data_IF_136662884430
#
_entry.id   IF_136662884430
#
_cell.length_a   1.000
_cell.length_b   1.000
_cell.length_c   1.000
_cell.angle_alpha   90.00
_cell.angle_beta   90.00
_cell.angle_gamma   90.00
#
_symmetry.space_group_name_H-M   'P 1'
#
loop_
_entity.id
_entity.type
_entity.pdbx_description
1 polymer ?
#
# COMPACT_ATOMS: atom_id res chain seq x y z
N UNK A 1 2.55 9.53 -2.47
CA UNK A 1 1.55 9.27 -2.77
C UNK A 1 0.35 9.82 -2.05
N UNK A 2 0.04 9.47 -0.67
CA UNK A 2 -1.04 10.39 0.02
C UNK A 2 -1.14 11.89 0.31
N UNK A 3 0.43 12.67 0.29
CA UNK A 3 0.33 13.88 0.54
C UNK A 3 -0.50 14.58 -1.36
N UNK A 4 -0.21 13.67 -2.04
CA UNK A 4 -0.26 14.26 -3.43
C UNK A 4 -1.80 14.08 -3.74
N UNK A 5 -2.08 12.63 -3.45
CA UNK A 5 -4.02 12.37 -3.38
C UNK A 5 -4.71 13.30 -2.60
N UNK A 6 -4.28 13.85 -0.84
CA UNK A 6 -4.79 15.00 -0.26
C UNK A 6 -4.83 16.47 -1.41
N UNK A 7 -3.67 17.17 -2.05
CA UNK A 7 -3.79 18.01 -2.55
C UNK A 7 -5.08 17.66 -3.64
N UNK A 8 -4.52 16.54 -4.54
CA UNK A 8 -5.56 16.35 -5.78
C UNK A 8 -7.19 16.22 -5.22
N UNK A 9 -7.22 16.22 -3.88
CA UNK A 9 -8.61 15.92 -3.58
C UNK A 9 -9.01 17.22 -2.63
N UNK A 10 -8.17 18.05 -2.52
CA UNK A 10 -8.41 19.52 -1.97
C UNK A 10 -8.48 20.43 -3.45
N UNK A 11 -7.91 20.05 -4.74
CA UNK A 11 -7.91 21.06 -5.39
C UNK A 11 -8.57 21.19 -6.40
N UNK A 12 -8.72 19.48 -6.91
CA UNK A 12 -9.38 19.14 -8.01
C UNK A 12 -10.56 17.97 -7.88
N UNK A 13 -11.19 17.82 -6.56
CA UNK A 13 -12.72 17.12 -6.79
C UNK A 13 -13.39 17.76 -5.45
N UNK A 14 -14.67 17.19 -5.56
CA UNK A 14 -15.95 17.73 -4.55
C UNK A 14 -15.69 17.29 -3.27
N UNK A 15 -14.38 16.12 -3.17
CA UNK A 15 -14.25 15.82 -1.83
C UNK A 15 -13.91 16.41 -0.62
N UNK A 16 -13.79 16.20 0.60
CA UNK A 16 -13.36 16.30 2.03
C UNK A 16 -12.60 15.14 2.31
N UNK A 17 -11.34 15.16 2.48
CA UNK A 17 -10.42 14.12 2.50
C UNK A 17 -10.05 14.14 4.59
N UNK A 18 -11.10 13.18 5.02
CA UNK A 18 -11.12 12.97 6.61
C UNK A 18 -10.02 11.84 7.24
N UNK A 19 -8.94 11.28 6.39
CA UNK A 19 -8.20 10.31 6.89
C UNK A 19 -7.13 9.41 6.14
N UNK A 20 -6.49 8.92 5.79
CA UNK A 20 -5.91 8.09 5.05
C UNK A 20 -5.34 6.41 6.45
N UNK A 21 -5.07 5.64 5.55
CA UNK A 21 -4.85 4.24 6.14
C UNK A 21 -3.86 3.67 5.63
N UNK A 22 -2.70 3.02 5.95
CA UNK A 22 -1.99 2.00 5.04
C UNK A 22 -2.18 0.77 5.83
N UNK A 23 -2.19 -0.31 5.04
CA UNK A 23 -2.86 -1.61 5.53
C UNK A 23 -1.92 -2.43 5.17
N UNK A 24 -1.14 -2.68 5.51
CA UNK A 24 0.00 -3.85 5.31
C UNK A 24 -0.59 -5.02 4.90
N UNK A 25 0.12 -5.70 3.69
CA UNK A 25 -0.50 -7.29 3.44
C UNK A 25 -0.46 -8.47 4.08
N UNK A 26 -0.91 -9.10 4.88
CA UNK A 26 -1.29 -10.31 5.35
C UNK A 26 0.57 -11.16 4.67
N UNK A 27 1.13 -11.97 5.70
CA UNK A 27 1.86 -12.90 5.19
C UNK A 27 1.63 -13.90 4.47
N UNK A 28 -0.01 -14.30 5.07
CA UNK A 28 -0.48 -15.16 3.85
C UNK A 28 -0.30 -14.94 2.30
N UNK A 29 -0.05 -13.77 1.83
CA UNK A 29 0.50 -13.22 0.45
C UNK A 29 1.31 -14.28 -0.15
N UNK A 30 2.62 -14.73 0.91
CA UNK A 30 3.78 -15.50 0.70
C UNK A 30 4.72 -14.94 -0.55
N UNK A 31 5.14 -13.85 -0.73
CA UNK A 31 5.83 -12.75 -1.34
C UNK A 31 6.98 -13.21 -1.04
N UNK A 32 8.21 -13.39 -2.04
CA UNK A 32 9.56 -13.39 -1.91
C UNK A 32 10.24 -12.83 -1.15
N UNK A 33 11.09 -12.49 -0.14
CA UNK A 33 11.63 -11.76 0.55
C UNK A 33 10.62 -10.40 1.42
N UNK A 34 9.36 -10.81 1.36
CA UNK A 34 8.53 -9.95 2.34
C UNK A 34 8.83 -10.39 4.07
N UNK A 35 9.02 -9.15 4.47
CA UNK A 35 9.23 -9.31 5.96
C UNK A 35 8.46 -9.40 6.44
N UNK A 36 7.89 -9.97 7.58
CA UNK A 36 7.00 -10.36 8.70
C UNK A 36 6.04 -9.45 8.72
N UNK A 37 4.93 -9.91 8.83
CA UNK A 37 3.92 -8.30 9.04
C UNK A 37 4.25 -7.94 10.17
N UNK A 38 4.50 -8.49 11.50
CA UNK A 38 4.54 -7.56 12.30
C UNK A 38 6.08 -6.52 12.29
N UNK A 39 7.33 -6.60 11.27
CA UNK A 39 8.09 -5.60 10.83
C UNK A 39 7.31 -4.73 10.24
N UNK A 40 6.34 -5.12 8.99
CA UNK A 40 5.86 -4.17 8.01
C UNK A 40 4.88 -3.44 9.03
N UNK A 41 4.44 -3.67 9.64
CA UNK A 41 3.55 -2.75 10.42
C UNK A 41 3.96 -2.01 11.63
N UNK A 42 5.30 -2.36 11.85
CA UNK A 42 5.65 -1.46 12.86
C UNK A 42 6.55 -0.16 12.37
N UNK A 43 7.25 -0.49 11.12
CA UNK A 43 7.67 -0.03 10.31
C UNK A 43 6.76 1.25 9.79
N UNK A 44 5.53 1.13 9.43
CA UNK A 44 4.38 1.39 8.87
C UNK A 44 4.37 2.42 9.79
N UNK A 45 4.05 2.36 11.01
CA UNK A 45 3.48 3.15 12.76
C UNK A 45 4.88 4.44 12.80
N UNK A 46 5.38 3.45 13.05
CA UNK A 46 7.11 4.68 12.93
C UNK A 46 6.96 5.83 11.88
N UNK A 47 6.51 5.45 10.68
CA UNK A 47 6.46 6.72 9.65
C UNK A 47 5.59 7.55 9.88
N UNK A 48 4.61 6.73 10.25
CA UNK A 48 2.76 7.67 10.80
C UNK A 48 3.33 8.69 11.56
N UNK A 49 3.71 8.25 12.98
CA UNK A 49 3.53 8.98 13.75
C UNK A 49 4.26 10.02 14.14
N UNK A 50 5.10 9.81 13.22
CA UNK A 50 6.79 10.73 13.63
C UNK A 50 6.97 11.96 12.39
N UNK A 51 6.06 11.57 11.07
CA UNK A 51 5.63 12.26 10.41
C UNK A 51 4.63 12.99 9.67
N UNK A 52 3.13 12.47 10.02
CA UNK A 52 1.87 12.71 9.79
C UNK A 52 0.64 13.13 10.84
N UNK A 53 -0.08 14.31 10.60
CA UNK A 53 -1.10 14.30 11.65
C UNK A 53 -2.51 13.35 11.25
N UNK A 54 -2.53 13.04 9.95
CA UNK A 54 -4.24 12.66 9.07
C UNK A 54 -3.71 11.02 8.63
N UNK A 55 -2.87 10.57 8.86
CA UNK A 55 -2.39 8.99 8.43
C UNK A 55 -2.42 7.99 9.47
N UNK A 56 -2.92 6.81 9.47
CA UNK A 56 -3.02 5.94 10.58
C UNK A 56 -2.73 4.79 9.74
N UNK A 57 -2.71 3.40 10.76
CA UNK A 57 -1.91 2.49 9.91
C UNK A 57 -3.31 1.12 10.76
N UNK A 58 -3.63 0.63 9.71
CA UNK A 58 -4.34 -0.50 10.29
C UNK A 58 -4.10 -1.71 10.02
N UNK A 59 -4.60 -2.67 10.96
CA UNK A 59 -3.67 -3.72 11.43
C UNK A 59 -4.31 -4.88 11.70
N UNK A 60 -5.74 -4.60 10.30
CA UNK A 60 -6.41 -5.82 10.11
C UNK A 60 -6.44 -7.11 9.68
N UNK A 61 -6.07 -6.59 8.27
CA UNK A 61 -5.51 -7.09 7.03
C UNK A 61 -4.62 -8.09 7.21
N UNK A 62 -3.07 -7.35 8.41
CA UNK A 62 -1.74 -8.39 8.54
C UNK A 62 -2.38 -9.62 9.42
N UNK A 63 -3.27 -9.17 10.67
CA UNK A 63 -3.26 -10.29 11.43
C UNK A 63 -4.19 -11.33 10.71
N UNK A 64 -4.49 -11.50 9.59
CA UNK A 64 -5.91 -12.07 9.49
C UNK A 64 -4.52 -13.53 8.71
N UNK A 65 -5.21 -14.72 9.07
CA UNK A 65 -4.78 -16.38 8.88
C UNK A 65 -4.46 -16.35 7.33
N UNK A 66 -5.30 -16.09 6.45
CA UNK A 66 -5.31 -16.53 5.19
C UNK A 66 -5.11 -14.98 4.57
N UNK A 67 -4.92 -15.31 3.31
CA UNK A 67 -4.83 -13.63 2.18
C UNK A 67 -6.30 -13.28 2.00
N UNK A 68 -6.40 -11.93 1.92
CA UNK A 68 -7.57 -11.14 1.78
C UNK A 68 -7.46 -10.56 0.67
N UNK A 69 -8.44 -10.71 -0.13
CA UNK A 69 -8.61 -9.81 -1.69
C UNK A 69 -8.84 -8.25 -1.01
N UNK A 70 -8.56 -7.41 -1.92
CA UNK A 70 -8.13 -6.13 -1.48
C UNK A 70 -9.77 -5.41 -1.43
N UNK A 71 -10.82 -6.06 -2.54
CA UNK A 71 -12.20 -6.13 -2.20
C UNK A 71 -12.73 -5.94 -0.36
N UNK A 72 -12.61 -7.32 -0.26
CA UNK A 72 -12.71 -7.10 1.40
C UNK A 72 -11.56 -6.73 2.12
N UNK A 73 -10.56 -6.19 2.32
CA UNK A 73 -10.17 -4.84 3.10
C UNK A 73 -10.78 -3.70 2.85
N UNK A 74 -11.06 -3.30 1.84
CA UNK A 74 -11.86 -2.54 1.33
C UNK A 74 -13.87 -2.52 1.84
N UNK A 75 -14.00 -3.29 2.00
CA UNK A 75 -15.13 -3.86 3.02
C UNK A 75 -14.99 -3.57 4.72
N UNK A 76 -14.43 -3.96 5.15
CA UNK A 76 -13.76 -4.16 6.23
C UNK A 76 -13.81 -2.79 6.69
N UNK A 77 -12.80 -1.66 5.95
CA UNK A 77 -13.00 -0.25 6.36
C UNK A 77 -14.21 0.31 6.77
N UNK A 78 -15.27 -0.21 5.28
CA UNK A 78 -16.46 0.65 4.81
C UNK A 78 -17.13 -0.26 6.33
N UNK A 79 -17.05 -0.93 6.16
CA UNK A 79 -18.09 -1.64 7.93
C UNK A 79 -17.69 -0.72 8.89
N UNK A 80 -16.09 -0.28 9.34
CA UNK A 80 -16.06 -0.26 10.37
C UNK A 80 -16.06 1.32 10.53
N UNK A 81 -15.94 2.03 9.49
CA UNK A 81 -16.59 3.14 9.49
C UNK A 81 -17.73 3.84 8.97
N UNK A 82 -18.54 2.78 8.36
CA UNK A 82 -20.17 3.74 8.08
C UNK A 82 -20.85 2.73 8.68
N UNK A 83 -20.81 1.46 9.39
CA UNK A 83 -21.62 0.50 9.89
C UNK A 83 -21.59 0.86 11.68
N UNK A 84 -20.08 0.31 12.01
CA UNK A 84 -19.82 0.42 13.82
C UNK A 84 -20.01 1.69 14.17
N UNK A 85 -18.95 2.55 13.31
CA UNK A 85 -19.00 3.99 13.41
C UNK A 85 -19.99 5.15 13.31
N UNK A 86 -21.12 4.59 11.86
CA UNK A 86 -21.96 5.38 11.89
C UNK A 86 -21.74 6.56 10.79
N UNK A 87 -20.54 6.01 9.82
CA UNK A 87 -19.86 7.56 9.44
C UNK A 87 -19.16 8.84 10.64
N UNK A 88 -19.02 10.05 10.12
CA UNK A 88 -18.22 11.08 10.55
C UNK A 88 -19.02 12.14 10.70
N UNK A 89 -18.75 12.62 12.07
CA UNK A 89 -19.31 13.97 12.53
C UNK A 89 -19.78 15.00 11.97
N UNK A 90 -20.32 15.53 11.31
CA UNK A 90 -20.59 16.79 10.45
C UNK A 90 -20.36 17.91 11.49
N UNK A 91 -20.31 18.02 12.80
CA UNK A 91 -19.98 19.06 13.71
C UNK A 91 -21.38 20.14 14.02
N UNK A 92 -22.71 19.16 13.49
CA UNK A 92 -24.10 19.50 13.78
C UNK A 92 -24.97 18.66 14.08
N UNK A 93 -24.07 17.70 14.97
CA UNK A 93 -25.09 16.71 15.55
C UNK A 93 -25.63 15.91 14.69
N UNK A 94 -25.38 15.67 13.43
CA UNK A 94 -25.61 14.67 12.01
C UNK A 94 -24.54 13.93 11.57
N UNK A 95 -24.60 12.44 11.41
CA UNK A 95 -23.47 12.13 11.15
C UNK A 95 -23.76 11.44 9.21
N UNK A 96 -22.33 11.57 8.72
CA UNK A 96 -21.98 11.81 7.43
C UNK A 96 -21.51 10.21 7.10
N UNK A 97 -21.71 9.32 6.22
CA UNK A 97 -21.04 8.03 5.46
C UNK A 97 -19.80 8.67 4.71
N UNK A 98 -18.96 8.46 5.05
CA UNK A 98 -17.35 8.13 4.38
C UNK A 98 -17.46 7.50 3.21
N UNK A 99 -16.76 8.21 2.00
CA UNK A 99 -16.77 7.37 0.86
C UNK A 99 -15.40 6.70 0.75
N UNK A 100 -15.02 4.83 1.01
CA UNK A 100 -13.87 4.76 1.05
C UNK A 100 -13.27 4.80 -0.38
N UNK A 101 -12.17 4.81 -0.99
CA UNK A 101 -11.54 4.75 -1.99
C UNK A 101 -9.89 3.68 -1.85
N UNK A 102 -9.77 3.07 -2.70
CA UNK A 102 -8.13 2.78 -3.20
C UNK A 102 -7.40 3.78 -3.38
N UNK A 103 -6.11 4.04 -2.40
CA UNK A 103 -4.91 4.90 -3.07
C UNK A 103 -3.58 4.12 -3.54
N UNK A 104 -3.36 3.98 -5.03
CA UNK A 104 -2.34 3.21 -5.68
C UNK A 104 -1.34 3.75 -6.51
N UNK A 105 -0.35 3.17 -6.89
CA UNK A 105 0.35 3.87 -8.07
C UNK A 105 -0.12 3.36 -9.32
N UNK A 106 0.12 3.40 -10.50
CA UNK A 106 -0.28 3.27 -12.04
C UNK A 106 0.52 1.59 -12.33
N UNK A 107 1.28 0.91 -10.92
CA UNK A 107 1.25 -0.11 -11.48
C UNK A 107 0.86 -0.70 -11.27
N UNK A 108 -0.76 -1.01 -9.87
CA UNK A 108 -1.65 -1.67 -9.76
C UNK A 108 -2.88 -1.32 -10.97
N UNK A 109 -2.82 -0.15 -11.26
CA UNK A 109 -3.96 0.10 -11.84
C UNK A 109 -3.90 -0.77 -13.66
N UNK A 110 -2.16 -0.66 -13.60
CA UNK A 110 -1.98 -1.91 -15.22
C UNK A 110 -1.68 -3.52 -15.04
N UNK A 111 -2.30 -4.13 -13.65
CA UNK A 111 -2.60 -5.21 -13.09
C UNK A 111 -3.98 -5.22 -13.69
N UNK A 112 -4.92 -4.00 -13.20
CA UNK A 112 -6.30 -4.41 -13.49
C UNK A 112 -6.80 -4.09 -14.75
N UNK A 113 -5.98 -3.40 -15.77
CA UNK A 113 -6.06 -3.89 -17.09
C UNK A 113 -5.83 -5.05 -17.66
N UNK A 114 -5.25 -5.78 -16.77
CA UNK A 114 -4.68 -6.88 -17.85
C UNK A 114 -5.57 -8.47 -17.39
N UNK A 115 -5.84 -8.98 -18.60
CA UNK A 115 -6.70 -9.32 -18.99
C UNK A 115 -6.55 -11.31 -17.87
N UNK A 116 -7.47 -11.57 -17.17
CA UNK A 116 -7.88 -12.83 -16.44
C UNK A 116 -6.07 -12.49 -15.23
N UNK A 117 -5.89 -11.06 -14.85
CA UNK A 117 -5.39 -11.10 -13.56
C UNK A 117 -6.82 -10.83 -12.35
N UNK A 118 -7.52 -9.75 -12.61
CA UNK A 118 -8.30 -9.48 -12.04
C UNK A 118 -10.07 -10.32 -12.55
N UNK A 119 -10.53 -10.54 -11.64
CA UNK A 119 -11.94 -10.72 -11.75
C UNK A 119 -13.03 -9.84 -12.37
N UNK A 120 -13.50 -10.07 -13.02
CA UNK A 120 -14.38 -8.42 -13.54
C UNK A 120 -15.54 -8.04 -12.26
N UNK A 121 -15.60 -9.07 -11.26
CA UNK A 121 -16.59 -9.28 -10.00
C UNK A 121 -15.84 -8.33 -9.57
N UNK A 122 -14.53 -8.30 -8.97
CA UNK A 122 -13.42 -7.58 -8.37
C UNK A 122 -13.02 -6.69 -8.79
N UNK A 123 -13.42 -5.85 -10.29
CA UNK A 123 -12.94 -4.97 -10.53
C UNK A 123 -14.52 -3.68 -10.05
N UNK A 124 -15.70 -4.18 -10.67
CA UNK A 124 -16.92 -3.85 -9.98
C UNK A 124 -17.12 -3.32 -8.67
N UNK A 125 -16.76 -4.44 -7.93
CA UNK A 125 -16.84 -3.93 -6.64
C UNK A 125 -15.51 -3.33 -6.01
N UNK A 126 -13.94 -3.08 -6.31
CA UNK A 126 -13.40 -2.14 -6.18
C UNK A 126 -13.83 -1.04 -7.09
N UNK A 127 -13.38 -0.79 -8.25
CA UNK A 127 -14.09 0.39 -9.05
C UNK A 127 -14.93 0.85 -9.03
N UNK A 128 -16.19 -0.06 -8.99
CA UNK A 128 -17.78 0.13 -9.01
C UNK A 128 -18.08 0.74 -7.81
N UNK A 129 -17.63 0.19 -6.87
CA UNK A 129 -18.27 0.89 -5.49
C UNK A 129 -17.78 1.77 -4.50
N UNK A 130 -16.47 1.85 -4.66
CA UNK A 130 -15.48 2.32 -3.92
C UNK A 130 -14.50 3.39 -4.80
N UNK A 131 -14.19 3.04 -5.65
CA UNK A 131 -13.15 3.55 -6.72
C UNK A 131 -11.66 3.52 -6.07
N UNK A 132 -10.88 4.73 -6.49
CA UNK A 132 -9.53 4.83 -6.69
C UNK A 132 -8.77 5.82 -6.84
N UNK A 133 -8.03 6.13 -6.17
CA UNK A 133 -7.02 7.52 -6.55
C UNK A 133 -5.83 6.76 -7.05
N UNK A 134 -5.08 7.11 -8.08
CA UNK A 134 -4.27 6.57 -8.87
C UNK A 134 -3.03 7.30 -9.26
N UNK A 135 -1.75 7.52 -8.63
CA UNK A 135 -0.63 8.36 -9.11
C UNK A 135 -0.04 7.45 -10.00
N UNK A 136 0.32 8.70 -11.14
CA UNK A 136 0.87 8.24 -11.80
C UNK A 136 2.05 8.13 -11.53
N UNK A 137 3.14 7.07 -12.46
CA UNK A 137 4.36 6.72 -12.16
C UNK A 137 4.95 7.25 -13.79
N UNK A 138 6.65 7.53 -13.56
CA UNK A 138 7.22 8.06 -15.02
C UNK A 138 7.59 6.06 -15.94
N UNK A 139 7.25 6.61 -17.29
CA UNK A 139 6.92 5.47 -17.85
C UNK A 139 5.94 4.37 -18.02
N UNK A 140 4.50 4.64 -17.03
CA UNK A 140 3.36 3.93 -17.66
C UNK A 140 2.67 4.88 -18.00
N UNK A 141 1.93 4.21 -19.14
CA UNK A 141 0.99 4.76 -19.77
C UNK A 141 -0.48 4.25 -19.65
N UNK A 142 -0.78 5.09 -18.57
CA UNK A 142 -1.91 5.52 -18.01
C UNK A 142 -3.11 5.09 -18.76
N UNK A 143 -3.51 5.64 -20.21
CA UNK A 143 -4.60 5.91 -21.08
C UNK A 143 -4.80 4.93 -21.48
N UNK A 144 -4.24 3.77 -22.15
CA UNK A 144 -3.97 2.30 -22.45
C UNK A 144 -4.56 1.51 -21.18
N UNK A 145 -3.96 1.64 -20.20
CA UNK A 145 -4.78 1.08 -19.05
C UNK A 145 -6.19 1.22 -18.67
N UNK A 146 -6.40 2.90 -18.95
CA UNK A 146 -8.28 3.31 -18.83
C UNK A 146 -8.71 2.81 -20.15
N UNK A 147 -8.57 2.47 -21.06
CA UNK A 147 -8.60 2.64 -22.30
C UNK A 147 -9.53 1.05 -22.16
N UNK A 148 -8.76 -0.15 -21.17
CA UNK A 148 -9.63 -1.22 -20.97
C UNK A 148 -10.32 -1.14 -19.70
N UNK A 149 -10.93 0.06 -18.98
CA UNK A 149 -10.77 0.34 -17.53
C UNK A 149 -12.10 1.13 -17.83
N UNK A 150 -12.59 1.33 -18.92
CA UNK A 150 -13.94 2.46 -19.25
C UNK A 150 -15.25 2.11 -18.48
N UNK A 151 -15.64 1.22 -18.00
CA UNK A 151 -17.10 1.29 -17.35
C UNK A 151 -16.52 1.64 -16.16
N UNK A 152 -15.45 2.24 -15.37
CA UNK A 152 -14.90 2.89 -14.04
C UNK A 152 -14.94 3.81 -14.24
N UNK A 153 -14.23 4.03 -15.69
CA UNK A 153 -13.70 5.63 -15.82
C UNK A 153 -13.68 6.62 -15.01
N UNK A 154 -15.43 6.98 -14.55
CA UNK A 154 -15.52 8.27 -13.87
C UNK A 154 -15.65 8.16 -12.32
N UNK A 155 -14.74 6.65 -11.80
CA UNK A 155 -14.34 6.61 -10.51
C UNK A 155 -12.72 5.65 -10.27
N UNK A 156 -12.24 6.63 -11.23
CA UNK A 156 -10.22 6.41 -11.17
C UNK A 156 -9.98 7.89 -11.35
N UNK A 157 -9.36 8.46 -10.09
CA UNK A 157 -9.13 9.40 -10.35
C UNK A 157 -7.36 9.56 -10.63
N UNK A 158 -7.09 10.42 -11.75
CA UNK A 158 -5.85 10.05 -11.76
C UNK A 158 -4.87 11.30 -11.60
N UNK A 159 -3.80 10.82 -10.50
CA UNK A 159 -3.05 12.25 -10.31
C UNK A 159 -1.86 12.03 -10.89
N UNK A 160 -1.62 13.29 -11.50
CA UNK A 160 -0.41 13.41 -12.23
C UNK A 160 1.00 13.54 -11.22
N UNK A 161 2.16 13.56 -10.94
CA UNK A 161 3.22 13.12 -10.61
C UNK A 161 4.04 14.41 -10.97
N UNK A 162 3.89 15.40 -10.77
CA UNK A 162 4.68 17.10 -10.69
C UNK A 162 6.58 16.93 -10.73
N UNK A 163 6.64 16.34 -9.53
CA UNK A 163 8.22 15.65 -8.88
C UNK A 163 8.47 14.17 -8.77
N UNK A 164 9.03 13.49 -10.20
CA UNK A 164 9.36 12.45 -9.69
C UNK A 164 9.94 11.63 -8.77
N UNK A 165 9.25 10.77 -8.00
CA UNK A 165 10.27 10.36 -6.69
C UNK A 165 10.25 8.60 -7.09
N UNK A 166 11.10 8.27 -7.75
CA UNK A 166 11.36 6.84 -8.01
C UNK A 166 12.20 5.67 -7.01
N UNK A 167 12.02 6.40 -5.52
CA UNK A 167 11.92 5.21 -4.64
C UNK A 167 11.45 4.14 -4.50
N UNK A 168 11.70 2.87 -4.15
CA UNK A 168 10.99 1.45 -4.52
C UNK A 168 11.55 0.66 -3.17
N UNK A 169 10.21 0.19 -2.85
CA UNK A 169 11.29 -1.36 -1.67
C UNK A 169 11.99 -1.79 -2.49
N UNK A 170 12.18 -2.32 -3.74
CA UNK A 170 12.97 -3.17 -4.18
C UNK A 170 14.23 -2.25 -4.26
N UNK A 171 14.68 -1.18 -4.38
CA UNK A 171 15.46 -0.52 -4.74
C UNK A 171 16.09 0.24 -2.59
N UNK A 172 15.32 0.04 -2.04
CA UNK A 172 15.76 0.07 -0.21
C UNK A 172 15.89 -1.03 -0.08
N UNK A 173 15.79 -2.16 -0.29
CA UNK A 173 16.38 -3.66 -0.03
C UNK A 173 17.42 -3.66 -0.51
N UNK A 174 17.95 -2.95 -2.10
CA UNK A 174 18.94 -3.42 -2.89
C UNK A 174 19.97 -2.82 -2.01
N UNK A 175 19.80 -1.23 -1.28
CA UNK A 175 20.89 -0.49 -0.96
C UNK A 175 21.00 -0.90 0.60
N UNK A 176 20.19 -1.93 1.50
CA UNK A 176 20.27 -1.49 2.47
C UNK A 176 21.01 -3.24 2.41
N UNK A 177 21.12 -4.39 1.31
CA UNK A 177 22.14 -5.11 1.49
C UNK A 177 23.23 -4.78 0.44
N UNK A 178 23.85 -3.56 0.21
CA UNK A 178 25.08 -3.28 -0.48
C UNK A 178 25.27 -2.10 0.99
N UNK A 179 24.75 -2.08 1.70
CA UNK A 179 25.63 -1.54 3.23
C UNK A 179 25.39 0.09 2.86
N UNK A 180 24.70 0.44 1.82
CA UNK A 180 24.41 1.84 1.18
C UNK A 180 23.34 2.66 2.36
N UNK A 181 24.15 3.63 1.85
CA UNK A 181 22.97 4.71 3.07
C UNK A 181 21.45 5.05 2.50
N UNK A 182 20.38 4.82 3.17
CA UNK A 182 19.23 4.83 2.41
C UNK A 182 18.49 6.13 3.21
N UNK A 183 19.66 7.24 3.87
CA UNK A 183 18.78 8.43 4.80
C UNK A 183 18.39 9.39 3.47
N UNK A 184 17.41 9.58 4.26
CA UNK A 184 16.73 11.09 3.34
C UNK A 184 15.40 10.24 1.91
N UNK A 185 15.81 8.88 2.13
CA UNK A 185 15.05 7.76 0.74
C UNK A 185 13.98 7.83 2.04
N UNK A 186 13.95 7.17 3.30
CA UNK A 186 13.22 6.23 4.09
C UNK A 186 13.30 7.09 5.44
N UNK A 187 11.78 7.56 6.42
CA UNK A 187 11.36 7.85 7.66
C UNK A 187 12.99 7.54 8.30
N UNK A 188 14.00 8.66 9.20
CA UNK A 188 15.20 7.77 10.35
C UNK A 188 14.76 7.01 10.85
N UNK A 189 12.86 6.97 11.77
CA UNK A 189 13.24 6.02 12.98
C UNK A 189 12.46 4.81 12.06
N UNK A 190 12.12 4.61 10.67
CA UNK A 190 11.93 3.32 10.32
C UNK A 190 13.63 2.97 10.22
N UNK A 191 14.67 3.48 9.90
CA UNK A 191 15.95 2.87 9.72
C UNK A 191 16.13 2.59 10.77
N UNK A 192 16.45 3.24 11.93
CA UNK A 192 16.90 2.61 12.65
C UNK A 192 16.20 1.41 13.53
N UNK A 193 14.51 1.18 13.22
CA UNK A 193 13.79 -0.30 13.38
C UNK A 193 15.29 -1.16 12.77
N UNK A 194 14.97 -0.70 11.41
CA UNK A 194 15.69 -1.66 10.25
C UNK A 194 17.37 -2.38 10.78
N UNK A 195 17.91 -1.68 11.13
CA UNK A 195 19.05 -1.69 11.58
C UNK A 195 18.93 -2.52 13.17
N UNK A 196 18.16 -1.93 14.03
CA UNK A 196 17.93 -2.41 15.54
C UNK A 196 17.74 -4.58 15.23
N UNK A 197 16.53 -4.35 14.22
CA UNK A 197 16.35 -5.79 13.93
C UNK A 197 17.01 -6.78 12.82
N UNK A 198 18.09 -6.09 12.52
CA UNK A 198 18.70 -6.91 11.05
C UNK A 198 18.28 -7.00 9.93
N UNK A 199 17.20 -6.31 9.52
CA UNK A 199 16.51 -6.58 8.47
C UNK A 199 16.90 -6.05 7.61
N UNK A 200 16.63 -7.36 5.99
CA UNK A 200 16.76 -7.08 4.58
C UNK A 200 18.64 -6.91 4.84
N UNK A 201 19.35 -7.66 5.79
CA UNK A 201 20.84 -8.14 5.51
C UNK A 201 20.83 -9.11 4.64
N UNK A 202 21.87 -9.26 4.07
CA UNK A 202 21.85 -11.01 3.59
C UNK A 202 22.00 -11.47 3.81
N UNK A 203 21.15 -12.37 4.24
CA UNK A 203 20.85 -13.91 4.73
C UNK A 203 22.02 -14.48 3.88
N UNK A 204 23.25 -14.70 4.57
CA UNK A 204 24.08 -15.46 3.91
C UNK A 204 23.58 -17.00 3.73
N UNK A 205 24.03 -17.32 2.38
CA UNK A 205 23.76 -18.93 2.32
C UNK A 205 23.99 -19.89 3.16
N UNK A 206 23.16 -20.11 4.44
CA UNK A 206 23.29 -20.90 5.11
C UNK A 206 22.36 -22.24 6.02
N UNK A 207 21.57 -22.54 4.59
CA UNK A 207 21.16 -24.31 4.69
C UNK A 207 22.23 -24.96 3.74
N UNK A 208 22.88 -25.05 3.19
CA UNK A 208 23.51 -25.94 1.93
C UNK A 208 25.09 -26.44 2.68
N UNK A 209 25.69 -26.15 3.77
CA UNK A 209 26.77 -26.52 3.28
C UNK A 209 27.42 -27.39 4.76
N UNK A 210 26.61 -27.95 5.59
CA UNK A 210 26.91 -29.47 6.35
C UNK A 210 26.47 -30.80 6.14
N UNK A 211 26.48 -30.74 4.79
CA UNK A 211 26.15 -32.03 4.03
C UNK A 211 27.11 -32.86 2.87
N UNK A 212 28.78 -32.14 2.88
CA UNK A 212 29.27 -32.82 2.43
C UNK A 212 30.82 -32.93 2.61
N UNK A 213 30.97 -33.31 3.99
CA UNK A 213 32.28 -33.96 4.30
C UNK A 213 32.02 -34.49 5.59
N UNK A 214 31.51 -35.88 5.23
CA UNK A 214 31.92 -36.94 5.78
C UNK A 214 31.83 -37.97 4.85
N UNK A 215 32.69 -38.46 3.96
CA UNK A 215 32.85 -39.45 3.50
C UNK A 215 33.85 -39.78 2.75
N UNK A 216 34.97 -39.76 3.64
CA UNK A 216 36.76 -40.39 2.87
C UNK A 216 36.42 -41.40 3.94
N UNK A 217 36.28 -42.76 3.67
CA UNK A 217 36.46 -44.25 4.55
C UNK A 217 36.29 -45.47 3.15
#
# INVERSE_FOLDING_TARGET
>A
MFEMAADHVRFSSDFELIGGYLSPVSDAYRKAGLASAEHRVAMCQLAVDQTSDWLMVDTWEPIQKEYQPTAVVLDHFDHEINTVRKGVDAGNGTRKPVRIALLAGADLIHTMSTPGVWSEKDLDHILGKYGSFIVERSGTDIDEALASLQPWKDNIHVIQQLIQNDVSSTKIRLFLRREMSVRYLIPVPVIHYIEQHHLYEDDGMEKGKERQEGRSG
#
